data_IF_707628991513
#
_entry.id   IF_707628991513
#
_cell.length_a   1.000
_cell.length_b   1.000
_cell.length_c   1.000
_cell.angle_alpha   90.00
_cell.angle_beta   90.00
_cell.angle_gamma   90.00
#
_symmetry.space_group_name_H-M   'P 1'
#
loop_
_entity.id
_entity.type
_entity.pdbx_description
1 polymer ?
#
# COMPACT_ATOMS: atom_id res chain seq x y z
N UNK A 1 4.52 17.51 18.93
CA UNK A 1 5.01 16.28 19.37
C UNK A 1 4.63 15.27 18.49
N UNK A 2 5.67 14.71 17.63
CA UNK A 2 5.05 13.67 16.67
C UNK A 2 4.89 12.15 17.95
N UNK A 3 3.58 11.69 17.35
CA UNK A 3 2.99 10.48 18.34
C UNK A 3 3.77 9.48 17.80
N UNK A 4 3.37 8.11 18.94
CA UNK A 4 4.38 6.79 19.32
C UNK A 4 3.78 6.43 18.11
N UNK A 5 3.00 6.63 17.24
CA UNK A 5 3.14 6.03 15.72
C UNK A 5 3.82 6.96 14.74
N UNK A 6 4.66 7.63 14.70
CA UNK A 6 5.76 8.20 13.97
C UNK A 6 6.70 7.33 14.29
N UNK A 7 6.95 6.59 15.53
CA UNK A 7 8.18 5.85 15.35
C UNK A 7 8.43 4.82 14.29
N UNK A 8 9.63 5.27 13.78
CA UNK A 8 9.98 4.83 12.85
C UNK A 8 9.34 3.21 11.94
N UNK A 9 8.80 3.22 10.69
CA UNK A 9 8.78 1.70 10.01
C UNK A 9 10.75 1.47 9.95
N UNK A 10 11.51 0.51 10.74
CA UNK A 10 12.40 0.50 10.02
C UNK A 10 12.46 -0.29 8.62
N UNK A 11 11.62 0.10 7.77
CA UNK A 11 11.36 -0.90 6.33
C UNK A 11 11.26 0.26 5.55
N UNK A 12 11.34 1.57 5.78
CA UNK A 12 10.57 2.99 4.92
C UNK A 12 12.72 3.66 4.70
N UNK A 13 12.66 3.19 3.73
CA UNK A 13 14.04 4.25 3.52
C UNK A 13 13.79 5.75 3.53
N UNK A 14 14.55 6.44 4.42
CA UNK A 14 14.95 7.44 4.60
C UNK A 14 15.72 8.87 3.81
N UNK A 15 16.30 7.86 2.96
CA UNK A 15 17.61 8.33 2.07
C UNK A 15 18.55 7.45 1.01
N UNK A 16 18.94 7.75 -0.07
CA UNK A 16 19.65 7.32 -1.06
C UNK A 16 18.67 6.54 -1.88
N UNK A 17 18.84 5.67 -3.04
CA UNK A 17 18.49 5.34 -3.93
C UNK A 17 17.39 4.17 -4.09
N UNK A 18 16.06 4.26 -4.72
CA UNK A 18 15.13 3.05 -4.50
C UNK A 18 15.01 2.53 -5.57
N UNK A 19 14.80 1.08 -6.15
CA UNK A 19 14.66 0.49 -6.87
C UNK A 19 12.70 -0.04 -6.93
N UNK A 20 12.28 0.36 -7.27
CA UNK A 20 10.57 -0.31 -6.93
C UNK A 20 9.60 -1.15 -8.45
N UNK A 21 8.45 -1.75 -7.70
CA UNK A 21 8.00 -2.00 -8.95
C UNK A 21 6.38 -0.96 -8.80
N UNK A 22 5.91 -0.18 -9.31
CA UNK A 22 4.86 0.53 -9.72
C UNK A 22 3.31 -0.39 -9.51
N UNK A 23 2.99 -0.35 -8.69
CA UNK A 23 1.76 -1.28 -8.08
C UNK A 23 0.43 -0.60 -8.98
N UNK A 24 0.77 1.02 -8.53
CA UNK A 24 -0.79 1.77 -8.90
C UNK A 24 -0.30 3.28 -9.33
N UNK A 25 -1.08 4.18 -10.19
CA UNK A 25 -0.93 5.35 -10.01
C UNK A 25 -2.31 5.66 -9.51
N UNK A 26 -1.89 6.28 -8.44
CA UNK A 26 -2.87 6.73 -6.92
C UNK A 26 -4.02 8.76 -8.22
N UNK A 27 -2.69 9.26 -7.89
CA UNK A 27 -2.83 10.58 -9.00
C UNK A 27 -1.30 10.73 -9.13
N UNK A 28 -1.42 11.99 -9.95
CA UNK A 28 0.11 12.04 -10.93
C UNK A 28 1.21 12.00 -9.90
N UNK A 29 1.22 12.80 -8.54
CA UNK A 29 2.62 12.73 -7.71
C UNK A 29 2.20 11.43 -6.49
N UNK A 30 1.09 10.58 -6.63
CA UNK A 30 1.00 9.46 -5.69
C UNK A 30 0.95 8.27 -6.24
N UNK A 31 1.55 6.83 -5.78
CA UNK A 31 2.08 5.76 -6.54
C UNK A 31 1.66 4.99 -5.31
N UNK A 32 1.56 3.43 -5.39
CA UNK A 32 1.52 2.46 -4.66
C UNK A 32 3.07 1.96 -5.50
N UNK A 33 3.64 1.63 -4.53
CA UNK A 33 5.17 0.74 -5.17
C UNK A 33 5.50 -0.59 -4.04
N UNK A 34 5.90 -1.02 -4.85
CA UNK A 34 7.11 -2.60 -4.06
C UNK A 34 8.32 -2.36 -4.23
N UNK A 35 9.19 -2.06 -3.17
CA UNK A 35 10.80 -2.20 -3.13
C UNK A 35 11.13 -3.36 -3.50
N UNK A 36 12.18 -2.86 -4.43
CA UNK A 36 13.33 -4.33 -5.04
C UNK A 36 14.08 -4.12 -4.39
N UNK A 37 14.64 -2.81 -4.45
CA UNK A 37 16.20 -2.57 -3.99
C UNK A 37 16.32 -1.34 -3.32
N UNK A 38 17.36 -0.97 -2.64
CA UNK A 38 18.11 -0.01 -2.14
C UNK A 38 19.35 0.46 -1.93
N UNK A 39 19.42 1.39 -2.22
CA UNK A 39 21.11 1.65 -2.64
C UNK A 39 21.31 3.21 -1.16
N UNK A 40 22.15 2.75 -0.02
CA UNK A 40 22.16 3.72 0.34
C UNK A 40 23.03 4.89 0.44
N UNK A 41 22.97 6.14 0.93
CA UNK A 41 23.69 7.42 0.58
C UNK A 41 25.28 7.05 0.71
N UNK A 42 26.08 5.97 1.82
CA UNK A 42 27.09 5.79 1.76
C UNK A 42 28.12 4.23 1.11
N UNK A 43 26.50 3.93 -0.08
CA UNK A 43 27.41 2.86 -0.74
C UNK A 43 26.79 3.05 -1.92
N UNK A 44 27.63 2.57 -2.98
CA UNK A 44 27.47 2.46 -4.63
C UNK A 44 26.84 1.04 -5.03
N UNK A 45 26.27 0.59 -4.37
CA UNK A 45 25.93 -1.07 -4.38
C UNK A 45 24.73 -0.95 -4.42
N UNK A 46 23.21 -1.22 -4.55
CA UNK A 46 22.35 -1.64 -4.24
C UNK A 46 21.92 -3.31 -3.85
N UNK A 47 21.30 -2.75 -2.57
CA UNK A 47 20.99 -3.81 -2.12
C UNK A 47 19.62 -4.78 -2.25
N UNK A 48 19.79 -5.65 -2.47
CA UNK A 48 17.72 -6.28 -3.15
C UNK A 48 17.51 -6.23 -1.79
N UNK A 49 16.13 -6.33 -1.76
CA UNK A 49 14.93 -6.85 -1.01
C UNK A 49 14.01 -7.65 -1.34
N UNK A 50 13.28 -8.32 -0.43
CA UNK A 50 12.73 -9.64 -0.07
C UNK A 50 11.28 -9.03 -0.75
N UNK A 51 10.75 -8.07 -0.69
CA UNK A 51 9.75 -7.80 -1.08
C UNK A 51 8.63 -8.97 -1.99
N UNK A 52 8.80 -8.76 -3.17
CA UNK A 52 7.99 -9.50 -3.90
C UNK A 52 7.78 -10.75 -3.41
N UNK A 53 8.81 -11.79 -3.04
CA UNK A 53 8.97 -12.72 -2.56
C UNK A 53 8.26 -13.01 -1.72
N UNK A 54 8.16 -12.06 -0.40
CA UNK A 54 7.66 -11.78 0.48
C UNK A 54 6.03 -11.77 0.54
N UNK A 55 5.67 -11.22 -0.52
CA UNK A 55 4.14 -11.25 -0.70
C UNK A 55 3.48 -11.91 -1.70
N UNK A 56 4.32 -12.93 -2.60
CA UNK A 56 4.11 -14.18 -2.61
C UNK A 56 3.87 -15.52 -1.71
N UNK A 57 4.34 -15.25 -0.36
CA UNK A 57 4.49 -16.18 0.25
C UNK A 57 3.34 -15.71 1.06
N UNK A 58 2.68 -14.45 1.30
CA UNK A 58 1.72 -13.88 2.05
C UNK A 58 0.71 -14.31 1.27
N UNK A 59 0.76 -13.91 0.16
CA UNK A 59 -0.59 -14.83 -0.77
C UNK A 59 -1.19 -16.17 -0.74
N UNK A 60 0.17 -17.21 -0.77
CA UNK A 60 -0.18 -18.41 -0.38
C UNK A 60 -0.60 -18.70 1.07
N UNK A 61 0.01 -17.90 1.72
CA UNK A 61 -0.64 -18.12 3.04
C UNK A 61 -2.27 -17.52 3.43
N UNK A 62 -2.43 -16.80 2.99
CA UNK A 62 -3.47 -16.18 2.80
C UNK A 62 -4.76 -17.66 2.21
N UNK A 63 -4.60 -17.75 1.06
CA UNK A 63 -5.48 -18.69 -0.09
C UNK A 63 -5.36 -19.63 1.16
N UNK A 64 -4.08 -20.55 1.58
CA UNK A 64 -4.29 -21.91 2.40
C UNK A 64 -5.05 -21.89 3.70
N UNK A 65 -4.84 -20.24 3.96
CA UNK A 65 -5.60 -20.08 5.39
C UNK A 65 -7.17 -20.43 5.17
N UNK A 66 -7.75 -19.02 4.34
CA UNK A 66 -9.25 -19.17 3.89
C UNK A 66 -9.59 -20.01 2.92
N UNK A 67 -8.85 -21.47 2.73
CA UNK A 67 -9.31 -22.50 2.03
C UNK A 67 -10.28 -23.51 2.94
N UNK A 68 -9.82 -23.26 4.12
CA UNK A 68 -11.35 -23.94 5.21
C UNK A 68 -11.91 -22.91 5.27
N UNK A 69 -13.30 -23.40 5.11
CA UNK A 69 -14.23 -22.42 5.63
C UNK A 69 -14.72 -22.01 6.95
N UNK A 70 -14.32 -22.62 8.28
CA UNK A 70 -14.16 -22.37 9.51
C UNK A 70 -13.43 -21.12 9.88
N UNK A 71 -12.49 -21.22 9.00
CA UNK A 71 -11.43 -19.53 9.16
C UNK A 71 -11.79 -17.98 8.18
N UNK A 72 -12.86 -18.63 7.69
CA UNK A 72 -14.05 -17.58 7.26
C UNK A 72 -14.80 -16.59 7.78
N UNK A 73 -14.43 -16.02 9.17
CA UNK A 73 -14.94 -15.46 10.16
C UNK A 73 -15.53 -13.96 9.46
N UNK A 74 -16.48 -13.87 9.43
CA UNK A 74 -17.00 -12.11 9.49
C UNK A 74 -16.53 -11.73 10.46
N UNK A 75 -16.02 -10.24 10.75
CA UNK A 75 -15.64 -9.49 11.95
C UNK A 75 -17.20 -8.75 12.14
N UNK A 76 -16.85 -8.76 13.72
CA UNK A 76 -18.18 -7.97 14.28
C UNK A 76 -17.67 -6.53 14.12
N UNK A 77 -18.62 -5.52 14.39
CA UNK A 77 -17.82 -3.98 14.28
C UNK A 77 -17.30 -3.56 15.55
N UNK A 78 -17.98 -4.06 17.09
CA UNK A 78 -17.67 -3.89 18.57
C UNK A 78 -15.80 -4.47 18.76
N UNK A 79 -15.75 -5.19 17.42
CA UNK A 79 -14.38 -5.84 17.80
C UNK A 79 -13.35 -6.07 16.53
N UNK A 80 -14.19 -5.04 15.66
CA UNK A 80 -13.21 -4.88 15.21
C UNK A 80 -11.61 -4.37 14.82
N UNK A 81 -10.66 -5.62 15.02
CA UNK A 81 -9.13 -4.68 14.72
C UNK A 81 -8.83 -4.18 13.68
N UNK A 82 -7.91 -3.66 13.51
CA UNK A 82 -7.18 -2.60 12.65
C UNK A 82 -7.00 -3.14 10.91
N UNK A 83 -6.57 -4.62 11.36
CA UNK A 83 -6.29 -4.99 9.88
C UNK A 83 -6.83 -6.06 9.94
N UNK A 84 -7.79 -6.27 9.13
CA UNK A 84 -9.11 -7.34 8.46
C UNK A 84 -8.05 -7.73 6.83
N UNK A 85 -9.20 -9.18 6.57
CA UNK A 85 -8.79 -9.43 5.27
C UNK A 85 -9.90 -9.41 4.38
N UNK A 86 -9.77 -8.88 3.47
CA UNK A 86 -10.70 -8.90 2.41
C UNK A 86 -10.75 -9.74 1.17
N UNK A 87 -11.82 -10.10 0.61
CA UNK A 87 -12.26 -11.19 0.05
C UNK A 87 -12.48 -10.33 -1.18
N UNK A 88 -11.47 -10.70 -2.31
CA UNK A 88 -11.43 -9.66 -3.63
C UNK A 88 -12.11 -10.54 -5.02
N UNK A 89 -12.63 -11.99 -4.35
CA UNK A 89 -13.18 -12.64 -5.65
C UNK A 89 -13.34 -13.99 -4.80
N UNK A 90 -13.52 -15.23 -5.65
CA UNK A 90 -13.74 -16.57 -4.89
C UNK A 90 -12.27 -17.29 -4.82
N UNK A 91 -11.54 -17.00 -4.82
CA UNK A 91 -9.79 -17.02 -4.35
C UNK A 91 -8.81 -15.99 -4.28
N UNK A 92 -9.49 -15.34 -4.46
CA UNK A 92 -8.55 -13.36 -4.10
C UNK A 92 -9.00 -12.90 -2.69
N UNK A 93 -7.79 -12.49 -1.68
CA UNK A 93 -7.43 -12.01 -0.42
C UNK A 93 -6.31 -11.15 -0.45
N UNK A 94 -6.75 -10.22 0.46
CA UNK A 94 -5.96 -8.99 0.81
C UNK A 94 -6.17 -8.84 1.70
N UNK A 95 -4.87 -8.57 2.73
CA UNK A 95 -5.24 -7.67 4.25
C UNK A 95 -5.40 -6.15 3.76
N UNK A 96 -5.94 -5.40 4.54
CA UNK A 96 -6.48 -4.03 4.79
C UNK A 96 -6.80 -3.67 5.95
N UNK A 97 -6.41 -2.33 6.17
CA UNK A 97 -6.22 -1.44 7.37
C UNK A 97 -7.46 -0.98 7.07
N UNK A 98 -8.23 -0.72 8.38
CA UNK A 98 -9.50 -0.12 8.73
C UNK A 98 -9.25 1.15 8.73
N UNK A 99 -9.24 2.56 8.34
CA UNK A 99 -8.92 3.44 8.25
C UNK A 99 -10.62 4.64 8.63
N UNK A 100 -11.70 4.13 8.83
CA UNK A 100 -12.71 4.60 8.82
C UNK A 100 -13.96 3.46 9.30
N UNK A 101 -14.82 4.03 9.91
CA UNK A 101 -16.31 3.42 10.89
C UNK A 101 -17.28 3.97 10.47
N UNK A 102 -18.19 3.95 10.08
CA UNK A 102 -19.05 5.56 10.14
C UNK A 102 -20.07 5.06 11.38
N UNK A 103 -20.34 6.24 11.88
CA UNK A 103 -20.81 6.26 13.12
C UNK A 103 -22.34 5.68 13.01
N UNK A 104 -22.89 5.15 12.33
CA UNK A 104 -24.05 4.84 11.82
C UNK A 104 -24.56 3.41 11.49
N UNK A 105 -23.29 2.86 11.81
CA UNK A 105 -22.96 1.43 11.40
C UNK A 105 -23.23 0.52 12.19
N UNK A 106 -23.91 0.91 13.52
CA UNK A 106 -24.06 -0.18 14.58
C UNK A 106 -25.19 -1.06 14.19
N UNK A 107 -24.79 -2.57 14.01
CA UNK A 107 -24.65 -3.86 13.86
C UNK A 107 -25.54 -4.13 12.63
N UNK A 108 -25.01 -3.06 11.84
CA UNK A 108 -25.92 -3.93 9.94
C UNK A 108 -24.38 -4.18 9.74
N UNK A 109 -24.40 -5.33 9.11
CA UNK A 109 -23.73 -6.24 7.95
C UNK A 109 -23.25 -5.61 6.91
N UNK A 110 -24.35 -4.85 6.27
CA UNK A 110 -24.31 -3.81 5.05
C UNK A 110 -23.22 -3.01 5.16
N UNK A 111 -23.11 -2.59 6.48
CA UNK A 111 -21.81 -1.29 6.72
C UNK A 111 -20.96 -1.37 5.74
N UNK A 112 -20.75 0.19 5.29
CA UNK A 112 -20.11 0.51 4.35
C UNK A 112 -18.94 0.98 5.05
N UNK A 113 -17.60 0.15 5.20
CA UNK A 113 -16.48 0.81 6.37
C UNK A 113 -15.37 1.53 4.84
N UNK A 114 -14.33 2.29 5.24
CA UNK A 114 -13.07 2.76 3.95
C UNK A 114 -11.72 2.09 4.46
N UNK A 115 -11.36 1.62 4.06
CA UNK A 115 -10.55 0.45 3.67
C UNK A 115 -8.99 1.13 2.91
N UNK A 116 -8.09 0.79 3.61
CA UNK A 116 -6.15 0.66 2.62
C UNK A 116 -5.91 -0.25 2.61
N UNK A 117 -5.87 -0.94 1.16
CA UNK A 117 -4.92 -1.80 0.81
C UNK A 117 -3.81 -1.94 1.37
N UNK A 118 -3.26 -2.95 1.58
CA UNK A 118 -1.44 -3.09 2.56
C UNK A 118 -0.68 -3.71 1.95
N UNK A 119 -1.04 -4.60 0.98
CA UNK A 119 -0.08 -5.49 0.11
C UNK A 119 0.20 -5.80 -1.48
N UNK A 120 -1.24 -5.49 -1.98
CA UNK A 120 -1.69 -4.79 -3.43
C UNK A 120 -1.05 -3.93 -4.11
N UNK A 121 -1.49 -2.58 -3.42
CA UNK A 121 -1.18 -1.64 -3.19
C UNK A 121 -1.72 -0.75 -2.18
N UNK A 122 -1.97 0.26 -1.88
CA UNK A 122 -2.18 1.34 -0.90
C UNK A 122 -3.48 2.42 -1.33
N UNK A 123 -4.44 1.58 -2.19
CA UNK A 123 -5.66 2.81 -2.53
C UNK A 123 -6.65 2.41 -0.73
N UNK A 124 -7.10 3.51 -1.00
CA UNK A 124 -8.50 3.94 -0.17
C UNK A 124 -9.14 3.44 -0.88
N UNK A 125 -10.05 2.34 -0.26
CA UNK A 125 -11.56 2.63 -1.04
C UNK A 125 -12.58 1.84 -0.30
N UNK A 126 -14.08 2.02 -0.12
CA UNK A 126 -15.01 1.43 0.29
C UNK A 126 -15.33 -0.06 0.31
N UNK A 127 -15.42 -0.85 1.21
CA UNK A 127 -15.89 -2.22 1.61
C UNK A 127 -17.02 -2.77 2.34
N UNK A 128 -18.24 -3.57 2.01
CA UNK A 128 -19.06 -4.08 2.73
C UNK A 128 -18.01 -4.30 3.83
N UNK A 129 -18.47 -4.74 5.35
CA UNK A 129 -18.12 -5.57 6.24
C UNK A 129 -18.47 -6.93 6.38
N UNK A 130 -19.61 -7.74 5.40
CA UNK A 130 -19.58 -8.69 4.35
C UNK A 130 -18.55 -9.54 4.27
N UNK A 131 -17.50 -8.39 3.31
CA UNK A 131 -16.16 -8.99 2.05
C UNK A 131 -15.25 -8.78 3.03
N UNK A 132 -14.96 -8.35 4.42
CA UNK A 132 -14.20 -8.98 5.47
C UNK A 132 -14.64 -9.61 5.72
N UNK A 133 -13.39 -10.19 6.69
CA UNK A 133 -12.75 -11.57 7.20
C UNK A 133 -11.76 -11.08 8.36
N UNK A 134 -12.05 -12.06 9.74
CA UNK A 134 -11.09 -11.68 10.74
C UNK A 134 -9.37 -12.34 9.83
N UNK A 135 -8.55 -11.41 10.15
CA UNK A 135 -7.14 -11.68 9.60
C UNK A 135 -6.96 -12.39 10.83
N UNK A 136 -5.82 -13.53 11.01
CA UNK A 136 -5.62 -14.45 12.01
C UNK A 136 -4.22 -13.39 12.67
N UNK A 137 -3.50 -13.71 13.54
CA UNK A 137 -2.78 -12.60 14.35
C UNK A 137 -1.43 -12.55 13.83
N UNK A 138 -0.72 -13.86 12.85
CA UNK A 138 0.16 -14.04 12.64
C UNK A 138 0.57 -12.96 11.31
N UNK A 139 -1.25 -13.00 10.70
CA UNK A 139 -0.88 -12.43 9.80
C UNK A 139 -0.60 -10.85 9.66
N UNK A 140 -1.35 -10.46 11.02
CA UNK A 140 -1.80 -9.04 11.41
C UNK A 140 -0.39 -8.25 11.50
N UNK A 141 0.74 -8.90 12.09
CA UNK A 141 2.12 -8.56 12.63
C UNK A 141 3.06 -8.07 11.43
N UNK A 142 2.56 -8.75 9.99
CA UNK A 142 3.45 -8.43 8.58
C UNK A 142 3.51 -6.99 8.32
N UNK A 143 4.59 -6.45 8.15
CA UNK A 143 4.58 -4.88 7.78
C UNK A 143 4.12 -4.91 6.42
N UNK A 144 3.40 -3.52 5.98
CA UNK A 144 2.61 -3.87 4.71
C UNK A 144 3.89 -4.07 3.67
N UNK A 145 3.38 -4.65 2.56
CA UNK A 145 4.32 -4.93 1.51
C UNK A 145 3.88 -4.02 0.21
N UNK A 146 2.99 -3.22 0.60
CA UNK A 146 2.82 -1.97 -0.43
C UNK A 146 3.23 -0.42 0.25
N UNK A 147 3.72 0.37 -0.40
CA UNK A 147 4.14 1.52 0.02
C UNK A 147 3.81 2.98 -0.62
N UNK A 148 3.60 3.86 -0.10
CA UNK A 148 2.79 5.19 -1.21
C UNK A 148 4.48 5.99 -1.51
N UNK A 149 4.54 6.04 -2.60
CA UNK A 149 5.65 6.93 -3.37
C UNK A 149 4.81 7.93 -3.87
N UNK A 150 5.74 9.42 -3.45
CA UNK A 150 5.22 10.46 -3.51
C UNK A 150 5.77 11.60 -4.23
N UNK A 151 5.96 11.60 -5.34
CA UNK A 151 6.73 12.28 -5.79
C UNK A 151 6.50 14.19 -5.56
N UNK A 152 7.55 14.60 -4.99
CA UNK A 152 7.55 16.47 -4.67
C UNK A 152 8.20 17.16 -5.42
N UNK A 153 7.51 18.23 -4.80
CA UNK A 153 7.72 19.50 -6.37
C UNK A 153 6.23 19.91 -7.20
N UNK A 154 5.79 19.06 -7.30
CA UNK A 154 4.48 18.46 -8.57
C UNK A 154 3.72 19.27 -8.12
N UNK A 155 2.78 20.36 -8.81
CA UNK A 155 1.29 21.02 -8.35
C UNK A 155 0.57 20.24 -10.22
N UNK A 156 -0.51 20.67 -9.43
CA UNK A 156 -1.56 20.43 -10.82
C UNK A 156 -1.56 21.94 -11.86
N UNK A 157 -1.44 21.80 -12.82
CA UNK A 157 -1.55 22.61 -14.00
C UNK A 157 -1.63 23.71 -13.63
N UNK A 158 -3.07 24.19 -13.13
CA UNK A 158 -4.16 25.19 -12.63
C UNK A 158 -3.46 25.68 -11.78
N UNK A 159 -2.64 25.27 -10.85
CA UNK A 159 -2.74 25.81 -9.52
C UNK A 159 -4.04 25.23 -8.36
N UNK A 160 -4.33 24.35 -8.67
CA UNK A 160 -5.41 24.00 -8.02
C UNK A 160 -5.45 22.81 -7.18
N UNK A 161 -6.37 22.91 -6.28
CA UNK A 161 -6.37 21.75 -4.99
C UNK A 161 -6.43 20.95 -5.58
N UNK A 162 -6.48 20.40 -6.76
CA UNK A 162 -7.24 18.81 -7.50
C UNK A 162 -6.62 18.87 -8.61
N UNK A 163 -6.19 17.05 -8.62
CA UNK A 163 -5.52 16.97 -10.23
C UNK A 163 -7.06 16.94 -11.26
N UNK A 164 -6.67 17.10 -12.50
CA UNK A 164 -7.23 17.15 -13.76
C UNK A 164 -7.34 15.61 -14.07
N UNK A 165 -8.18 15.35 -14.70
CA UNK A 165 -8.46 14.28 -15.45
C UNK A 165 -7.24 14.19 -16.85
N UNK A 166 -6.71 15.51 -17.19
CA UNK A 166 -5.68 15.67 -17.91
C UNK A 166 -4.18 15.29 -17.59
N UNK A 167 -3.71 15.72 -16.84
CA UNK A 167 -2.94 15.10 -15.47
C UNK A 167 -2.62 14.11 -15.52
N UNK A 168 -3.35 13.30 -15.11
CA UNK A 168 -3.59 11.81 -14.81
C UNK A 168 -3.39 10.66 -16.51
N UNK A 169 -4.21 11.86 -17.51
CA UNK A 169 -3.76 10.75 -18.73
C UNK A 169 -2.15 10.66 -19.07
N UNK A 170 -1.87 12.16 -18.98
CA UNK A 170 -0.36 12.57 -18.94
C UNK A 170 0.64 11.17 -18.76
N UNK A 171 0.27 11.49 -17.36
CA UNK A 171 1.30 10.38 -16.09
C UNK A 171 0.71 9.02 -16.68
N UNK A 172 -0.58 8.06 -17.14
CA UNK A 172 -0.56 7.37 -17.28
C UNK A 172 0.11 7.15 -18.90
N UNK A 173 0.04 7.66 -19.85
CA UNK A 173 1.08 7.35 -21.13
C UNK A 173 2.95 7.03 -20.85
N UNK A 174 3.45 7.83 -19.56
CA UNK A 174 4.67 7.64 -19.29
C UNK A 174 4.61 6.69 -18.23
N UNK A 175 3.85 6.81 -17.28
CA UNK A 175 3.82 5.11 -16.28
C UNK A 175 3.43 4.08 -16.93
N UNK A 176 4.17 3.10 -16.55
CA UNK A 176 3.39 1.38 -16.94
C UNK A 176 3.67 0.76 -15.64
N UNK A 177 1.64 0.14 -15.18
CA UNK A 177 1.76 -0.36 -13.91
C UNK A 177 2.63 -1.21 -14.23
N UNK A 178 3.17 -2.28 -13.40
CA UNK A 178 3.91 -3.43 -13.34
C UNK A 178 5.59 -3.22 -13.18
N UNK A 179 5.79 -2.48 -14.37
CA UNK A 179 7.09 -1.92 -14.51
C UNK A 179 8.20 -1.69 -13.26
N UNK A 180 9.67 -1.29 -13.28
CA UNK A 180 10.43 -1.15 -12.09
C UNK A 180 10.94 -0.14 -12.70
N UNK A 181 11.06 0.97 -11.91
CA UNK A 181 11.38 2.46 -11.82
C UNK A 181 12.65 2.50 -10.58
N UNK A 182 13.75 3.40 -10.97
CA UNK A 182 14.36 3.73 -9.93
C UNK A 182 14.15 5.58 -9.58
N UNK A 183 14.41 5.70 -8.44
CA UNK A 183 14.15 7.20 -7.77
C UNK A 183 15.24 7.40 -6.24
N UNK A 184 15.46 8.10 -6.49
CA UNK A 184 16.07 9.09 -5.48
C UNK A 184 14.93 9.34 -4.20
N UNK A 185 15.49 9.08 -2.99
CA UNK A 185 14.91 9.25 -2.23
C UNK A 185 15.50 10.72 -0.93
N UNK A 186 14.44 11.67 -1.08
CA UNK A 186 14.22 12.83 -0.53
C UNK A 186 14.24 12.83 1.41
N UNK A 187 13.16 12.01 1.63
CA UNK A 187 12.51 11.92 2.79
C UNK A 187 11.68 10.44 2.78
N UNK A 188 11.71 10.17 3.70
CA UNK A 188 10.71 8.97 4.30
C UNK A 188 9.19 9.42 5.52
N UNK A 189 8.86 9.08 5.76
CA UNK A 189 7.93 8.80 6.99
C UNK A 189 6.91 7.58 6.90
N UNK A 190 6.27 6.87 8.29
CA UNK A 190 5.97 5.62 8.48
C UNK A 190 5.68 4.47 7.39
N UNK A 191 4.75 5.36 6.09
CA UNK A 191 4.87 4.14 5.16
C UNK A 191 4.68 4.95 3.80
N UNK A 192 5.38 5.84 3.70
CA UNK A 192 5.56 6.52 2.70
C UNK A 192 6.62 7.30 2.10
N UNK A 193 7.70 7.03 0.88
CA UNK A 193 8.75 8.00 0.52
C UNK A 193 8.58 8.63 -0.83
N UNK A 194 9.17 9.88 0.10
CA UNK A 194 9.11 11.09 -0.98
C UNK A 194 10.44 11.02 -1.75
N UNK A 195 10.07 11.89 -3.31
CA UNK A 195 11.18 11.30 -4.19
C UNK A 195 10.94 13.11 -5.14
N UNK A 196 12.46 12.99 -5.61
CA UNK A 196 12.16 14.11 -6.74
C UNK A 196 10.98 13.88 -7.97
N UNK A 197 12.43 12.56 -8.66
CA UNK A 197 12.48 12.22 -9.74
C UNK A 197 11.96 10.35 -10.21
N UNK A 198 11.46 10.00 -11.22
CA UNK A 198 11.40 8.86 -11.41
C UNK A 198 12.19 8.62 -12.81
N UNK A 199 12.92 7.27 -12.59
CA UNK A 199 13.82 7.03 -13.58
C UNK A 199 13.56 5.50 -13.85
N UNK A 200 13.96 5.22 -15.30
CA UNK A 200 14.28 3.63 -15.55
C UNK A 200 15.86 3.38 -15.08
N UNK A 201 15.39 1.79 -14.83
CA UNK A 201 16.60 1.37 -14.13
C UNK A 201 17.62 1.39 -15.07
N UNK A 202 19.22 1.87 -14.55
CA UNK A 202 20.39 1.99 -15.63
C UNK A 202 19.93 0.54 -16.08
N UNK A 203 20.63 0.31 -17.10
CA UNK A 203 21.28 -0.66 -17.85
C UNK A 203 22.24 -1.60 -17.65
#
# INVERSE_FOLDING_TARGET
MLSAKDIKCDTVPTAGSVQFKLLKICTPTHFAARLLAHKTSNSSHWRTLDYEQRYEQLQQQLSSYFATSDNCIMPQLPQLSDVCVRRLGPNGYERVAITHVPQAANTDANAVLRVKHLDLNTVICHAKLSELLVCPPTLQQIAPLALDLRLSGIVPCQGEEIWQRCDNVSIGKLLHVGAVYEAQVDFGLSHAIFVKDLQLPSL
#
